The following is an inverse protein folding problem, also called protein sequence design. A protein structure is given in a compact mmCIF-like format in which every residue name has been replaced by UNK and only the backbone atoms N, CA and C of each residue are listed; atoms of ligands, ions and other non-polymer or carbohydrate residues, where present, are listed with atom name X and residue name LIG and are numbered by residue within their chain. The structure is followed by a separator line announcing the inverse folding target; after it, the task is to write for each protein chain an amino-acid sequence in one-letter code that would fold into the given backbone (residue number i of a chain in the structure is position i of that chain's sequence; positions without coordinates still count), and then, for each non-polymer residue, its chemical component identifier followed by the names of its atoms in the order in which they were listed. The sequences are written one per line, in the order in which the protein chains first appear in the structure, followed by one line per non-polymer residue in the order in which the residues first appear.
data_IF_123810831468
#
_entry.id   IF_123810831468
#
_cell.length_a   1.000
_cell.length_b   1.000
_cell.length_c   1.000
_cell.angle_alpha   90.00
_cell.angle_beta   90.00
_cell.angle_gamma   90.00
#
_symmetry.space_group_name_H-M   'P 1'
#
loop_
_entity.id
_entity.type
_entity.pdbx_description
1 polymer ?
#
# COMPACT_ATOMS: atom_id res chain seq x y z
N UNK A 1 -6.78 -13.37 -8.74
CA UNK A 1 -7.56 -12.86 -9.23
C UNK A 1 -9.04 -12.96 -8.25
N UNK A 2 -9.40 -13.22 -7.34
CA UNK A 2 -10.40 -12.94 -6.39
C UNK A 2 -10.14 -12.37 -5.88
N UNK A 3 -9.29 -11.72 -5.01
CA UNK A 3 -8.92 -10.60 -4.33
C UNK A 3 -8.71 -9.34 -4.76
N UNK A 4 -8.31 -9.44 -5.99
CA UNK A 4 -8.95 -8.11 -7.43
C UNK A 4 -9.67 -7.79 -7.06
N UNK A 5 -11.01 -8.73 -7.29
CA UNK A 5 -12.42 -8.05 -7.63
C UNK A 5 -13.00 -7.92 -6.66
N UNK A 6 -12.78 -8.96 -5.50
CA UNK A 6 -13.20 -8.09 -3.84
C UNK A 6 -12.90 -6.81 -3.74
N UNK A 7 -11.59 -6.09 -3.88
CA UNK A 7 -11.22 -5.19 -4.02
C UNK A 7 -11.91 -3.96 -4.71
N UNK A 8 -11.67 -4.56 -6.02
CA UNK A 8 -12.99 -3.85 -6.96
C UNK A 8 -14.49 -3.70 -6.74
N UNK A 9 -14.88 -4.06 -6.10
CA UNK A 9 -15.98 -4.40 -5.49
C UNK A 9 -16.70 -3.80 -4.42
N UNK A 10 -15.86 -3.50 -3.41
CA UNK A 10 -15.61 -3.09 -2.45
C UNK A 10 -15.36 -1.64 -2.28
N UNK A 11 -14.45 -0.81 -3.56
CA UNK A 11 -14.04 0.09 -3.75
C UNK A 11 -15.37 0.57 -4.66
N UNK A 12 -15.42 0.18 -5.61
CA UNK A 12 -17.15 0.46 -6.09
C UNK A 12 -18.14 0.98 -4.96
N UNK A 13 -18.81 0.17 -4.14
CA UNK A 13 -19.38 0.06 -3.26
C UNK A 13 -19.31 1.42 -2.22
N UNK A 14 -17.92 1.62 -1.62
CA UNK A 14 -17.36 2.84 -0.79
C UNK A 14 -17.23 4.25 -2.00
N UNK A 15 -17.11 4.18 -3.17
CA UNK A 15 -17.20 5.51 -4.01
C UNK A 15 -18.94 5.79 -3.92
N UNK A 16 -19.57 4.61 -4.46
CA UNK A 16 -21.16 4.45 -4.00
C UNK A 16 -21.85 5.26 -2.90
N UNK A 17 -21.21 4.71 -1.65
CA UNK A 17 -21.88 5.31 -0.31
C UNK A 17 -20.79 7.18 -0.09
N UNK A 18 -20.11 7.39 -1.15
CA UNK A 18 -19.36 8.47 -1.00
C UNK A 18 -20.55 9.30 -1.46
N UNK A 19 -21.16 9.20 -2.74
CA UNK A 19 -22.08 9.95 -3.47
C UNK A 19 -23.09 10.16 -3.05
N UNK A 20 -23.59 8.81 -2.25
CA UNK A 20 -24.94 8.80 -1.01
C UNK A 20 -24.89 9.83 -0.49
N UNK A 21 -23.53 9.83 0.61
CA UNK A 21 -23.42 10.61 1.65
C UNK A 21 -22.87 12.46 1.36
N UNK A 22 -22.44 12.84 -0.13
CA UNK A 22 -22.55 13.47 -0.58
C UNK A 22 -23.87 14.43 -1.01
N UNK A 23 -24.94 14.23 -1.35
CA UNK A 23 -25.56 14.36 -1.98
C UNK A 23 -26.66 14.59 -0.14
N UNK A 24 -26.48 14.04 0.59
CA UNK A 24 -26.96 14.33 1.91
C UNK A 24 -26.79 15.37 2.54
N UNK A 25 -25.24 15.71 2.16
CA UNK A 25 -24.32 16.98 3.02
C UNK A 25 -24.66 18.06 1.90
N UNK A 26 -25.19 17.80 0.70
CA UNK A 26 -25.61 19.02 -0.17
C UNK A 26 -26.94 19.74 0.12
N UNK A 27 -27.72 18.72 0.07
CA UNK A 27 -29.15 19.01 0.85
C UNK A 27 -29.16 19.61 1.97
N UNK A 28 -28.46 19.26 3.22
CA UNK A 28 -28.41 19.50 4.24
C UNK A 28 -27.35 21.36 4.52
N UNK A 29 -26.75 21.47 3.42
CA UNK A 29 -26.21 23.06 2.96
C UNK A 29 -27.18 23.27 2.57
N UNK A 30 -28.40 23.19 1.38
CA UNK A 30 -29.31 23.78 0.76
C UNK A 30 -30.15 24.30 1.68
N UNK A 31 -30.47 23.51 2.91
CA UNK A 31 -31.43 24.22 3.97
C UNK A 31 -31.11 25.57 4.57
N UNK A 32 -29.89 26.11 4.53
CA UNK A 32 -29.49 27.54 4.48
C UNK A 32 -29.40 28.05 6.29
N UNK A 33 -29.59 26.80 6.94
CA UNK A 33 -29.90 27.01 8.31
C UNK A 33 -28.09 26.90 8.70
N UNK A 34 -27.67 27.67 9.56
CA UNK A 34 -25.90 27.86 10.12
C UNK A 34 -25.27 26.43 10.67
N UNK A 35 -26.58 26.03 11.33
CA UNK A 35 -26.50 24.40 12.08
C UNK A 35 -26.21 23.24 10.91
N UNK A 36 -27.49 23.44 9.82
CA UNK A 36 -27.42 22.14 9.08
C UNK A 36 -26.35 22.53 7.85
N UNK A 37 -25.63 23.64 7.82
CA UNK A 37 -24.55 24.07 6.80
C UNK A 37 -22.92 23.35 8.05
N UNK A 38 -22.99 23.45 8.79
CA UNK A 38 -21.58 23.07 9.39
C UNK A 38 -21.64 21.77 9.28
N UNK A 39 -23.42 20.87 9.77
CA UNK A 39 -23.35 19.02 9.59
C UNK A 39 -22.98 18.64 8.18
N UNK A 40 -23.18 19.35 7.05
CA UNK A 40 -23.34 19.50 5.79
C UNK A 40 -21.57 19.02 5.44
N UNK A 41 -20.95 20.11 5.89
CA UNK A 41 -19.94 20.42 5.92
C UNK A 41 -18.88 18.54 6.72
N UNK A 42 -19.18 18.76 7.84
CA UNK A 42 -18.85 17.55 8.24
C UNK A 42 -19.06 16.31 7.88
N UNK A 43 -20.50 16.13 7.31
CA UNK A 43 -20.54 14.92 6.38
C UNK A 43 -19.38 14.98 5.07
N UNK A 44 -19.52 15.92 4.65
CA UNK A 44 -18.55 16.27 2.95
C UNK A 44 -16.78 15.78 3.92
N UNK A 45 -17.05 15.91 4.37
CA UNK A 45 -15.01 15.88 4.74
C UNK A 45 -15.04 14.63 4.62
N UNK A 46 -15.90 13.84 5.40
CA UNK A 46 -15.61 12.32 5.44
C UNK A 46 -15.54 11.22 4.19
N UNK A 47 -16.32 11.55 3.38
CA UNK A 47 -16.14 10.82 1.66
C UNK A 47 -14.99 11.65 1.38
N UNK A 48 -14.71 12.87 1.43
CA UNK A 48 -13.14 13.61 1.07
C UNK A 48 -12.11 12.67 1.55
N UNK A 49 -11.84 12.31 2.93
CA UNK A 49 -10.93 11.75 3.13
C UNK A 49 -10.87 10.71 2.65
N UNK A 50 -11.82 9.47 2.49
CA UNK A 50 -11.94 8.16 2.45
C UNK A 50 -11.58 8.55 0.64
N UNK A 51 -12.19 9.60 -0.45
CA UNK A 51 -11.78 8.83 -1.60
C UNK A 51 -10.20 9.30 -1.84
N UNK A 52 -9.24 9.99 -1.13
CA UNK A 52 -8.49 10.54 -1.16
C UNK A 52 -7.60 9.19 -0.52
N UNK A 53 -8.15 8.74 0.68
CA UNK A 53 -7.07 7.35 0.88
C UNK A 53 -7.32 6.47 -0.12
N UNK A 54 -8.33 5.62 -0.55
CA UNK A 54 -8.55 4.65 -1.40
C UNK A 54 -7.36 5.11 -2.77
N UNK A 55 -7.58 6.03 -3.05
CA UNK A 55 -6.32 6.82 -3.91
C UNK A 55 -4.87 6.53 -3.68
N UNK A 56 -4.95 7.00 -2.85
CA UNK A 56 -3.52 6.66 -2.09
C UNK A 56 -2.96 5.62 -2.08
N UNK A 57 -4.39 4.80 -1.57
CA UNK A 57 -3.89 2.85 -2.01
C UNK A 57 -3.86 2.66 -3.03
N UNK A 58 -4.76 2.42 -3.70
CA UNK A 58 -4.82 2.15 -5.31
C UNK A 58 -3.75 2.51 -6.01
N UNK A 59 -3.11 3.77 -5.63
CA UNK A 59 -1.54 4.05 -6.54
C UNK A 59 -0.35 3.36 -6.07
N UNK A 60 -0.60 3.07 -4.44
CA UNK A 60 0.63 2.32 -4.16
C UNK A 60 0.66 1.09 -4.66
N UNK A 61 0.03 0.02 -4.71
CA UNK A 61 -0.75 -1.13 -5.00
C UNK A 61 -0.09 -1.49 -6.49
N UNK A 62 -0.08 -0.25 -7.73
CA UNK A 62 -0.35 -0.10 -9.08
C UNK A 62 1.43 0.11 -9.13
N UNK A 63 2.06 0.92 -8.29
CA UNK A 63 3.35 1.61 -8.49
C UNK A 63 3.95 0.29 -7.89
N UNK A 64 3.95 -0.68 -7.08
CA UNK A 64 4.52 -1.58 -6.20
C UNK A 64 4.66 -2.82 -7.56
N UNK A 65 2.93 -3.06 -7.83
CA UNK A 65 3.04 -4.09 -8.96
C UNK A 65 3.67 -3.44 -10.39
N UNK A 66 3.84 -2.52 -10.70
CA UNK A 66 4.98 -1.59 -11.88
C UNK A 66 6.52 -2.34 -11.61
N UNK A 67 7.02 -2.11 -10.49
CA UNK A 67 7.99 -1.89 -10.03
C UNK A 67 8.80 -3.64 -9.91
N UNK A 68 7.27 -4.78 -9.78
CA UNK A 68 7.78 -6.22 -8.80
C UNK A 68 7.64 -6.58 -10.46
N UNK A 69 6.95 -6.36 -11.85
CA UNK A 69 6.68 -6.58 -12.70
C UNK A 69 8.60 -6.45 -13.63
N UNK A 70 8.88 -5.09 -13.41
CA UNK A 70 10.00 -4.74 -14.06
C UNK A 70 11.16 -5.75 -13.27
N UNK A 71 11.24 -5.47 -11.96
CA UNK A 71 12.62 -6.71 -11.11
C UNK A 71 11.98 -7.73 -11.63
N UNK A 72 10.72 -8.75 -12.13
CA UNK A 72 10.53 -9.90 -12.91
C UNK A 72 11.00 -10.09 -14.01
N UNK A 73 11.03 -9.15 -14.95
CA UNK A 73 11.50 -9.02 -16.29
C UNK A 73 13.17 -9.14 -16.40
N UNK A 74 13.93 -8.54 -15.12
CA UNK A 74 14.97 -8.46 -15.16
C UNK A 74 15.47 -10.09 -14.53
N UNK A 75 14.59 -11.04 -14.40
CA UNK A 75 15.58 -11.85 -13.54
C UNK A 75 15.37 -11.71 -11.43
N UNK A 76 15.66 -10.23 -11.73
CA UNK A 76 16.24 -9.96 -10.49
C UNK A 76 15.05 -10.14 -9.01
N UNK A 77 14.35 -11.02 -9.19
CA UNK A 77 13.50 -11.65 -8.49
C UNK A 77 14.33 -12.77 -7.07
N UNK A 78 13.94 -12.01 -5.84
CA UNK A 78 14.90 -12.83 -4.51
C UNK A 78 14.38 -14.11 -5.02
N UNK A 79 15.42 -15.41 -5.13
CA UNK A 79 15.10 -16.80 -4.84
C UNK A 79 14.60 -16.57 -3.07
N UNK A 80 13.69 -18.15 -3.36
CA UNK A 80 13.31 -18.28 -1.98
C UNK A 80 14.03 -18.58 -1.34
N UNK A 81 14.87 -18.32 -0.29
CA UNK A 81 15.87 -18.41 0.47
C UNK A 81 15.28 -18.94 1.83
N UNK A 82 14.24 -18.45 2.01
CA UNK A 82 13.85 -18.17 3.45
C UNK A 82 13.01 -19.70 3.91
N UNK A 83 13.57 -20.31 4.70
CA UNK A 83 13.31 -21.63 5.35
C UNK A 83 11.64 -21.36 6.39
N UNK A 84 10.70 -22.53 5.61
CA UNK A 84 9.39 -22.03 6.09
C UNK A 84 9.76 -23.48 7.59
N UNK A 85 8.76 -22.98 8.54
CA UNK A 85 9.07 -24.16 9.59
C UNK A 85 8.26 -25.19 9.15
N UNK A 86 7.62 -26.33 9.95
CA UNK A 86 6.78 -27.36 9.54
C UNK A 86 5.38 -27.11 9.01
N UNK A 87 4.77 -26.13 9.64
CA UNK A 87 3.93 -25.55 9.72
C UNK A 87 3.36 -25.01 8.29
N UNK A 88 4.64 -24.67 7.23
CA UNK A 88 4.66 -23.73 6.70
C UNK A 88 4.77 -22.40 6.50
N UNK A 89 4.72 -21.53 7.38
CA UNK A 89 5.34 -20.17 7.91
C UNK A 89 6.65 -20.29 8.11
N UNK A 90 7.19 -18.89 7.23
CA UNK A 90 8.53 -18.78 7.36
C UNK A 90 8.62 -18.44 8.40
N UNK A 91 10.06 -18.80 8.51
CA UNK A 91 10.82 -18.99 9.90
C UNK A 91 11.52 -17.63 10.66
N UNK A 92 11.19 -17.03 11.42
CA UNK A 92 11.29 -15.62 11.98
C UNK A 92 13.37 -15.78 11.93
N UNK A 93 13.68 -16.59 12.73
CA UNK A 93 14.81 -16.51 12.63
C UNK A 93 15.62 -16.77 11.28
N UNK A 94 15.11 -17.23 10.37
CA UNK A 94 15.63 -17.58 9.17
C UNK A 94 15.61 -15.87 8.04
N UNK A 95 14.23 -15.46 8.50
CA UNK A 95 13.87 -14.00 8.28
C UNK A 95 14.86 -13.30 8.46
N UNK A 96 15.04 -12.80 9.96
CA UNK A 96 16.32 -12.33 10.34
C UNK A 96 17.71 -12.25 10.00
N UNK A 97 18.14 -13.71 9.64
CA UNK A 97 19.79 -13.63 8.87
C UNK A 97 19.55 -12.99 7.25
N UNK A 98 18.25 -13.24 6.31
CA UNK A 98 18.45 -12.88 4.90
C UNK A 98 18.38 -11.48 4.90
N UNK A 99 17.34 -10.70 6.02
CA UNK A 99 17.04 -9.76 6.33
C UNK A 99 18.59 -8.73 6.82
N UNK A 100 19.22 -9.47 7.63
CA UNK A 100 20.48 -8.75 7.95
C UNK A 100 21.63 -8.59 7.01
N UNK A 101 21.10 -9.55 6.66
CA UNK A 101 22.61 -9.60 4.64
C UNK A 101 21.48 -8.46 3.95
N UNK A 102 20.42 -8.38 3.65
CA UNK A 102 19.53 -7.62 2.90
C UNK A 102 19.81 -6.09 2.90
N UNK A 103 19.68 -5.74 4.41
CA UNK A 103 19.85 -4.72 4.73
C UNK A 103 21.82 -4.50 4.57
N UNK A 104 22.27 -4.83 5.03
CA UNK A 104 23.57 -3.98 4.25
C UNK A 104 23.97 -4.56 2.87
N UNK A 105 23.21 -4.96 2.08
CA UNK A 105 23.45 -4.76 0.68
C UNK A 105 23.59 -3.38 0.23
N UNK A 106 21.92 -3.27 0.85
CA UNK A 106 21.16 -1.59 0.80
C UNK A 106 21.92 -0.38 1.28
N UNK A 107 22.38 -1.00 2.58
CA UNK A 107 23.28 -0.09 3.15
C UNK A 107 24.57 0.49 2.21
N UNK A 108 25.21 -0.87 1.95
CA UNK A 108 26.12 -0.32 0.63
C UNK A 108 25.90 0.05 -0.58
N UNK A 109 24.51 -0.07 -1.01
CA UNK A 109 24.11 0.29 -2.34
C UNK A 109 22.78 1.08 -1.82
N UNK A 110 22.65 2.35 -1.59
CA UNK A 110 21.44 2.87 -1.37
C UNK A 110 20.78 3.69 -2.12
N UNK A 111 21.00 3.77 -3.33
CA UNK A 111 20.59 4.14 -4.45
C UNK A 111 19.74 3.13 -5.64
N UNK A 112 19.75 1.67 -4.91
CA UNK A 112 19.52 1.17 -6.33
C UNK A 112 18.06 0.54 -4.99
N UNK A 113 17.29 0.87 -5.99
CA UNK A 113 15.77 0.66 -5.83
C UNK A 113 15.29 -0.79 -5.39
N UNK A 114 16.07 -1.51 -6.43
CA UNK A 114 15.71 -3.21 -6.12
C UNK A 114 16.45 -3.71 -5.03
N UNK A 115 17.17 -3.52 -4.54
CA UNK A 115 17.61 -3.77 -3.45
C UNK A 115 16.44 -3.42 -1.61
N UNK A 116 16.20 -2.17 -2.02
CA UNK A 116 14.73 -1.73 -1.55
C UNK A 116 13.54 -2.59 -1.64
N UNK A 117 13.47 -2.84 -2.79
CA UNK A 117 12.35 -3.63 -2.90
C UNK A 117 12.24 -5.34 -2.38
N UNK A 118 13.30 -5.40 -2.82
CA UNK A 118 14.04 -7.14 -1.79
C UNK A 118 13.70 -6.94 -0.23
N UNK A 119 14.15 -6.13 0.31
CA UNK A 119 13.72 -5.85 1.67
C UNK A 119 12.41 -5.48 1.81
N UNK A 120 11.29 -4.87 1.07
CA UNK A 120 10.57 -4.82 1.60
C UNK A 120 9.47 -6.16 1.45
N UNK A 121 9.87 -7.37 0.36
CA UNK A 121 9.32 -8.64 0.48
C UNK A 121 9.99 -9.23 1.67
N UNK A 122 11.12 -8.83 1.91
CA UNK A 122 11.57 -9.79 3.54
C UNK A 122 10.84 -9.31 4.50
N UNK A 123 10.28 -8.13 4.65
CA UNK A 123 9.28 -7.24 5.45
C UNK A 123 8.27 -8.16 5.88
N UNK A 124 7.61 -7.77 4.48
CA UNK A 124 6.08 -8.76 4.31
C UNK A 124 6.00 -9.92 4.50
N UNK A 125 6.91 -10.54 4.57
CA UNK A 125 6.90 -12.35 4.53
C UNK A 125 6.95 -12.44 6.26
N UNK A 126 7.61 -11.30 6.51
CA UNK A 126 8.54 -11.54 8.23
C UNK A 126 6.92 -10.94 9.24
N UNK A 127 5.72 -10.75 8.28
CA UNK A 127 4.36 -10.22 8.74
C UNK A 127 5.02 -8.61 9.15
N UNK A 128 6.19 -7.91 9.38
CA UNK A 128 6.60 -6.38 9.73
C UNK A 128 5.59 -5.64 8.42
N UNK A 129 4.46 -5.15 8.31
CA UNK A 129 3.86 -4.52 7.33
C UNK A 129 3.66 -3.14 7.59
N UNK A 130 4.15 -2.45 9.06
CA UNK A 130 4.72 -0.82 8.49
C UNK A 130 5.73 -0.96 7.86
N UNK A 131 6.77 -1.90 8.39
CA UNK A 131 8.71 -1.93 7.99
C UNK A 131 8.61 -2.14 6.22
N UNK A 132 7.65 -3.17 6.37
CA UNK A 132 7.66 -3.34 4.58
C UNK A 132 7.31 -2.24 3.65
N UNK A 133 6.16 -1.50 4.36
CA UNK A 133 5.46 -0.69 3.51
C UNK A 133 6.87 0.80 3.16
N UNK A 134 7.24 1.39 4.21
CA UNK A 134 8.27 1.87 3.98
C UNK A 134 9.41 2.16 3.38
N UNK A 135 9.88 0.60 3.02
CA UNK A 135 10.85 -0.33 2.61
C UNK A 135 10.73 0.37 0.85
N UNK A 136 9.04 0.03 1.06
CA UNK A 136 8.68 -0.36 -0.80
C UNK A 136 8.40 1.31 -1.12
N UNK A 137 8.31 2.17 -0.09
CA UNK A 137 7.74 3.85 -0.77
C UNK A 137 9.41 3.74 -0.55
N UNK A 138 10.19 3.86 -0.16
CA UNK A 138 11.64 4.16 -0.65
C UNK A 138 12.34 3.51 -2.13
N UNK A 139 11.87 2.22 -2.39
CA UNK A 139 11.98 1.60 -3.60
C UNK A 139 11.40 2.40 -4.75
N UNK A 140 10.02 2.69 -4.70
CA UNK A 140 9.39 3.63 -5.22
C UNK A 140 10.25 4.95 -5.82
N UNK A 141 10.01 5.38 -4.56
CA UNK A 141 10.98 7.34 -4.56
C UNK A 141 12.39 6.83 -5.50
N UNK A 142 13.28 6.04 -5.28
CA UNK A 142 14.27 5.72 -6.30
C UNK A 142 14.09 5.24 -7.49
N UNK A 143 13.19 4.63 -7.73
CA UNK A 143 12.61 4.55 -9.22
C UNK A 143 12.05 5.38 -10.24
N UNK A 144 11.46 6.38 -9.20
CA UNK A 144 10.50 7.74 -9.79
C UNK A 144 11.98 8.37 -9.95
N UNK A 145 12.94 8.65 -9.18
CA UNK A 145 14.17 9.66 -9.15
C UNK A 145 13.97 10.54 -8.17
N UNK A 146 13.51 10.53 -7.46
CA UNK A 146 13.14 11.63 -5.78
C UNK A 146 13.86 11.50 -4.87
#
# INVERSE_FOLDING_TARGET
MRAKLSYAVSALALVFYFVLAGDRGVLLIADGRPVTIAFGLAVLVLPLIGAWFLWHTTQFARHAGRLGRELEAEGGLPVDELARTPSGRIDRASADEVFAKRQAETEAAPDDWRNWFRLAIAYFDARDTPRARKAMQRAIALHDGK
#
